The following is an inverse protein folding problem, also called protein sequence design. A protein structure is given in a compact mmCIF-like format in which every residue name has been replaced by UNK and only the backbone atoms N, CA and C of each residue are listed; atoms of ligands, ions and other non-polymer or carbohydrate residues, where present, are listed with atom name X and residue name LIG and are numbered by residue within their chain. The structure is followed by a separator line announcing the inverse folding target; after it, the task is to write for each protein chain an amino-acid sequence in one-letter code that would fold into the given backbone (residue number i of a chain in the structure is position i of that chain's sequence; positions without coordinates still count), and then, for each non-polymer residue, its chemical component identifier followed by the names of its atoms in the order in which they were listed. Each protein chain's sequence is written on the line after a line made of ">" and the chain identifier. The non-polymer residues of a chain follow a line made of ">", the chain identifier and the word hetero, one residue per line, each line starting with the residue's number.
data_IF_427509385957
#
_entry.id   IF_427509385957
#
_cell.length_a   1.000
_cell.length_b   1.000
_cell.length_c   1.000
_cell.angle_alpha   90.00
_cell.angle_beta   90.00
_cell.angle_gamma   90.00
#
_symmetry.space_group_name_H-M   'P 1'
#
loop_
_entity.id
_entity.type
_entity.pdbx_description
1 polymer ?
#
# COMPACT_ATOMS: atom_id res chain seq x y z
N UNK A 1 -4.51 -12.41 -4.63
CA UNK A 1 -3.99 -10.87 -3.89
C UNK A 1 -3.00 -10.16 -5.00
N UNK A 2 -3.53 -9.29 -4.99
CA UNK A 2 -3.05 -8.32 -5.99
C UNK A 2 -1.53 -8.28 -6.22
N UNK A 3 -0.82 -8.39 -5.61
CA UNK A 3 0.74 -8.49 -5.89
C UNK A 3 0.84 -9.67 -6.71
N UNK A 4 0.58 -10.98 -6.55
CA UNK A 4 0.79 -12.29 -6.93
C UNK A 4 0.21 -12.36 -8.43
N UNK A 5 -1.04 -11.98 -8.80
CA UNK A 5 -1.75 -11.57 -9.71
C UNK A 5 -0.69 -10.60 -10.70
N UNK A 6 -0.22 -9.71 -10.06
CA UNK A 6 0.44 -9.07 -11.07
C UNK A 6 1.93 -9.16 -11.67
N UNK A 7 2.37 -10.00 -10.36
CA UNK A 7 3.84 -10.30 -10.80
C UNK A 7 3.82 -11.34 -11.75
N UNK A 8 2.64 -12.37 -11.81
CA UNK A 8 2.62 -13.44 -12.96
C UNK A 8 2.37 -12.57 -14.25
N UNK A 9 1.96 -11.76 -14.45
CA UNK A 9 1.81 -10.59 -15.70
C UNK A 9 3.01 -9.95 -16.12
N UNK A 10 4.00 -9.33 -15.16
CA UNK A 10 4.96 -8.76 -15.39
C UNK A 10 6.01 -9.84 -16.28
N UNK A 11 6.09 -9.19 -17.63
CA UNK A 11 6.91 -10.52 -18.59
C UNK A 11 9.07 -9.94 -18.31
N UNK A 12 8.94 -9.29 -17.97
CA UNK A 12 10.08 -8.57 -17.50
C UNK A 12 11.30 -9.33 -16.22
N UNK A 13 12.59 -9.51 -16.54
CA UNK A 13 13.13 -10.14 -15.00
C UNK A 13 12.57 -8.88 -13.87
N UNK A 14 12.41 -9.90 -12.63
CA UNK A 14 12.27 -8.92 -11.42
C UNK A 14 12.81 -9.34 -10.53
N UNK A 15 12.94 -9.16 -9.86
CA UNK A 15 13.35 -9.35 -7.82
C UNK A 15 11.96 -8.96 -7.04
N UNK A 16 11.65 -9.67 -5.91
CA UNK A 16 10.48 -9.10 -5.39
C UNK A 16 11.32 -9.25 -3.77
N UNK A 17 11.16 -8.15 -3.63
CA UNK A 17 10.85 -8.12 -1.87
C UNK A 17 9.62 -7.78 -1.10
N UNK A 18 9.86 -8.41 0.27
CA UNK A 18 8.78 -7.81 0.77
C UNK A 18 8.91 -6.73 2.10
N UNK A 19 8.46 -5.46 2.00
CA UNK A 19 8.68 -4.53 3.03
C UNK A 19 7.35 -4.51 4.11
N UNK A 20 7.60 -4.78 5.34
CA UNK A 20 6.72 -4.56 6.23
C UNK A 20 6.49 -2.86 7.16
N UNK A 21 5.62 -2.15 7.30
CA UNK A 21 5.88 -0.56 7.50
C UNK A 21 4.08 -0.88 8.52
N UNK A 22 4.96 -0.49 9.68
CA UNK A 22 3.54 -0.22 10.83
C UNK A 22 3.57 1.25 11.35
N UNK A 23 1.79 1.43 11.31
CA UNK A 23 1.61 2.90 12.33
C UNK A 23 1.30 2.44 13.80
N UNK A 24 2.29 3.20 14.21
CA UNK A 24 1.73 3.08 15.47
C UNK A 24 0.51 3.70 15.48
N UNK A 25 -0.44 3.54 17.09
CA UNK A 25 -1.86 4.09 17.02
C UNK A 25 -2.76 2.37 17.26
N UNK A 26 -3.68 3.09 18.29
CA UNK A 26 -4.59 1.93 18.61
C UNK A 26 -6.17 2.26 17.90
N UNK A 27 -6.02 0.54 17.28
CA UNK A 27 -6.75 0.05 16.30
C UNK A 27 -7.59 0.72 14.81
N UNK A 28 -7.90 2.81 15.46
CA UNK A 28 -8.85 3.00 14.21
C UNK A 28 -8.07 4.70 13.81
N UNK A 29 -7.02 5.28 14.83
CA UNK A 29 -6.25 6.39 14.56
C UNK A 29 -4.72 5.90 14.19
N UNK A 30 -4.16 6.19 13.04
CA UNK A 30 -2.74 5.98 12.92
C UNK A 30 -2.36 7.76 13.80
N UNK A 31 -1.03 6.92 14.59
CA UNK A 31 -0.30 8.04 14.82
C UNK A 31 0.49 9.08 14.14
N UNK A 32 -0.12 8.81 12.68
CA UNK A 32 1.25 9.59 11.59
C UNK A 32 2.80 8.55 11.70
N UNK A 33 3.25 7.93 12.58
CA UNK A 33 4.34 7.24 12.08
C UNK A 33 4.29 5.94 11.86
N UNK A 34 4.36 6.02 10.18
CA UNK A 34 4.85 4.67 9.59
C UNK A 34 6.21 3.85 10.18
N UNK A 35 6.58 3.39 10.92
CA UNK A 35 7.66 3.05 11.02
C UNK A 35 8.12 1.52 10.02
N UNK A 36 9.22 1.60 9.06
CA UNK A 36 9.59 0.26 8.32
C UNK A 36 10.00 -0.43 9.43
N UNK A 37 9.40 -1.90 9.54
CA UNK A 37 9.98 -2.90 10.12
C UNK A 37 10.70 -3.50 9.90
N UNK A 38 11.25 -4.03 8.52
CA UNK A 38 11.75 -4.91 7.46
C UNK A 38 13.46 -4.10 7.00
N UNK A 39 14.56 -4.52 7.35
CA UNK A 39 15.39 -4.79 6.59
C UNK A 39 15.36 -5.02 5.05
N UNK A 40 15.79 -4.14 3.95
CA UNK A 40 16.18 -4.06 2.20
C UNK A 40 16.85 -5.49 2.66
N UNK A 41 16.60 -6.55 2.15
CA UNK A 41 17.50 -7.83 1.62
C UNK A 41 18.36 -7.91 0.22
N UNK A 42 17.22 -7.03 -0.19
CA UNK A 42 18.34 -7.13 -1.83
C UNK A 42 18.88 -5.68 -1.86
N UNK A 43 19.46 -5.04 -2.83
CA UNK A 43 20.32 -4.11 -3.20
C UNK A 43 19.39 -3.11 -4.36
N UNK A 44 19.03 -2.12 -4.14
CA UNK A 44 18.23 -1.30 -4.28
C UNK A 44 18.96 -0.19 -5.36
N UNK A 45 20.19 -0.19 -4.83
CA UNK A 45 21.30 1.52 -5.60
C UNK A 45 20.91 0.82 -7.42
N UNK A 46 20.67 2.22 -7.40
CA UNK A 46 20.83 2.82 -9.03
C UNK A 46 19.34 1.54 -9.67
N UNK A 47 18.56 1.08 -9.09
CA UNK A 47 17.31 0.33 -9.61
C UNK A 47 16.51 0.95 -9.46
N UNK A 48 15.69 0.80 -10.69
CA UNK A 48 14.26 1.21 -11.05
C UNK A 48 13.03 0.32 -9.79
N UNK A 49 12.50 0.90 -8.67
CA UNK A 49 11.71 -0.17 -7.74
C UNK A 49 10.04 0.81 -8.37
N UNK A 50 9.42 -0.86 -8.05
CA UNK A 50 8.06 -0.45 -8.22
C UNK A 50 7.09 -0.58 -6.86
N UNK A 51 6.63 -0.24 -6.24
CA UNK A 51 6.38 -0.20 -4.96
C UNK A 51 4.50 -1.29 -5.22
N UNK A 52 4.12 -2.03 -4.78
CA UNK A 52 2.90 -2.51 -5.19
C UNK A 52 2.17 -2.35 -3.92
N UNK A 53 1.12 -1.82 -3.84
CA UNK A 53 -0.36 -1.81 -3.12
C UNK A 53 -1.26 -2.01 -2.74
N UNK A 54 -1.82 -2.29 -1.75
CA UNK A 54 -3.63 -3.30 -1.99
C UNK A 54 -4.26 -1.88 -2.33
N UNK A 55 -4.22 -1.00 -1.39
CA UNK A 55 -4.85 -0.07 -1.19
C UNK A 55 -3.92 1.90 -0.74
N UNK A 56 -4.54 2.15 -1.70
CA UNK A 56 -3.61 3.97 -0.76
C UNK A 56 -4.91 4.65 -0.05
N UNK A 57 -4.85 4.72 1.26
CA UNK A 57 -5.84 5.92 1.82
C UNK A 57 -5.17 7.19 2.29
N UNK A 58 -4.95 7.06 3.25
CA UNK A 58 -4.20 8.62 3.41
C UNK A 58 -3.25 9.06 3.20
N UNK A 59 -2.52 8.31 2.36
CA UNK A 59 -0.92 8.63 1.39
C UNK A 59 0.55 8.49 2.19
N UNK A 60 -0.07 8.48 3.64
CA UNK A 60 1.39 8.75 4.57
C UNK A 60 2.08 7.65 4.73
N UNK A 61 1.86 6.45 5.25
CA UNK A 61 2.73 5.22 4.73
C UNK A 61 3.43 5.10 3.21
N UNK A 62 2.59 5.31 2.68
CA UNK A 62 3.50 5.32 1.41
C UNK A 62 4.20 6.49 0.90
N UNK A 63 4.31 7.42 1.27
CA UNK A 63 5.05 8.91 1.13
C UNK A 63 6.55 8.39 1.96
N UNK A 64 6.59 7.97 3.05
CA UNK A 64 7.44 7.57 3.60
C UNK A 64 7.92 6.41 2.90
N UNK A 65 7.41 5.18 3.34
CA UNK A 65 7.93 4.14 2.17
C UNK A 65 8.86 4.73 0.60
N UNK A 66 7.75 5.57 0.41
CA UNK A 66 8.55 6.33 -0.70
C UNK A 66 10.31 6.99 -0.71
N UNK A 67 10.05 7.94 0.16
CA UNK A 67 11.27 8.86 0.82
C UNK A 67 12.30 8.27 1.11
N UNK A 68 11.76 6.76 1.50
CA UNK A 68 12.86 5.77 2.59
C UNK A 68 14.00 4.60 1.16
N UNK A 69 13.28 4.41 0.26
CA UNK A 69 13.63 3.57 -1.14
C UNK A 69 14.56 5.02 -2.07
N UNK A 70 13.77 6.25 -1.91
CA UNK A 70 14.92 7.21 -2.66
C UNK A 70 16.17 7.38 -2.06
N UNK A 71 15.89 7.27 -0.56
CA UNK A 71 17.22 7.67 0.13
C UNK A 71 17.82 6.21 0.44
N UNK A 72 17.59 5.18 -0.09
CA UNK A 72 18.43 3.89 -0.11
C UNK A 72 19.26 4.35 -1.07
N UNK A 73 18.74 4.78 -2.05
CA UNK A 73 19.58 5.17 -3.68
C UNK A 73 18.76 4.11 -5.13
N UNK A 74 17.57 4.13 -4.66
CA UNK A 74 17.09 3.37 -6.33
C UNK A 74 17.01 4.73 -6.78
N UNK A 75 16.57 4.34 -7.95
CA UNK A 75 17.00 5.20 -9.48
C UNK A 75 15.44 6.18 -9.83
N UNK A 76 14.52 5.32 -9.67
CA UNK A 76 13.33 5.35 -9.20
C UNK A 76 12.40 5.06 -8.45
N UNK A 77 11.35 5.69 -7.98
CA UNK A 77 10.17 4.77 -7.25
C UNK A 77 8.75 5.35 -7.75
N UNK A 78 8.26 4.07 -8.78
CA UNK A 78 7.33 4.01 -9.28
C UNK A 78 6.28 3.39 -8.19
N UNK A 79 4.55 3.67 -8.12
CA UNK A 79 3.92 3.18 -7.09
C UNK A 79 2.65 2.56 -7.86
N UNK A 80 2.16 1.43 -7.81
CA UNK A 80 0.99 0.59 -8.42
C UNK A 80 0.16 0.27 -6.87
N UNK A 81 -0.99 1.16 -7.20
CA UNK A 81 -1.83 0.54 -6.35
C UNK A 81 -3.15 0.07 -6.84
N UNK A 82 -3.97 -1.35 -6.18
CA UNK A 82 -4.97 -1.59 -6.67
C UNK A 82 -5.91 -0.97 -6.58
N UNK A 83 -6.27 -0.08 -5.27
CA UNK A 83 -7.45 1.10 -4.57
C UNK A 83 -6.41 2.43 -4.48
N UNK A 84 -7.19 3.03 -5.02
CA UNK A 84 -6.55 4.81 -4.41
C UNK A 84 -7.74 5.74 -3.94
N UNK A 85 -7.98 5.73 -2.33
CA UNK A 85 -8.93 6.99 -2.04
C UNK A 85 -8.77 7.98 -1.96
N UNK A 86 -9.18 9.05 -3.25
CA UNK A 86 -8.34 9.87 -3.36
C UNK A 86 -9.31 11.21 -2.39
N UNK A 87 -10.12 10.73 -1.68
CA UNK A 87 -10.91 11.62 -1.15
C UNK A 87 -10.59 11.45 0.54
N UNK A 88 -10.12 10.48 1.18
CA UNK A 88 -9.43 10.43 2.15
C UNK A 88 -7.84 10.90 2.24
N UNK A 89 -7.37 11.01 0.93
CA UNK A 89 -5.47 11.46 1.03
C UNK A 89 -5.50 13.02 1.98
N UNK A 90 -4.38 12.85 2.87
CA UNK A 90 -4.28 13.82 3.96
C UNK A 90 -2.93 14.62 2.85
N UNK A 91 -2.01 13.98 2.64
CA UNK A 91 -0.48 14.40 2.07
C UNK A 91 -0.68 14.21 0.37
N UNK A 92 -0.28 15.55 -0.52
CA UNK A 92 -0.38 15.19 -1.56
C UNK A 92 0.47 13.81 -2.14
N UNK A 93 0.43 12.71 -3.21
CA UNK A 93 1.46 11.99 -3.59
C UNK A 93 2.67 12.38 -4.38
N UNK A 94 3.77 12.53 -4.08
CA UNK A 94 4.92 12.96 -4.36
C UNK A 94 5.66 11.62 -5.12
N UNK A 95 5.91 12.15 -5.93
CA UNK A 95 7.24 10.77 -6.83
C UNK A 95 8.28 11.20 -7.43
N UNK A 96 9.06 10.61 -6.95
CA UNK A 96 10.88 11.08 -7.33
C UNK A 96 10.85 11.10 -9.27
N UNK A 97 11.91 11.96 -9.86
CA UNK A 97 11.77 11.96 -11.04
C UNK A 97 11.86 11.00 -11.84
N UNK A 98 11.25 10.68 -13.41
CA UNK A 98 11.54 9.14 -13.52
C UNK A 98 10.36 8.16 -13.15
N UNK A 99 9.60 8.01 -12.17
CA UNK A 99 8.67 7.72 -11.35
C UNK A 99 7.27 7.77 -12.00
N UNK A 100 6.37 6.67 -11.89
CA UNK A 100 5.16 6.34 -12.40
C UNK A 100 4.28 6.62 -11.42
N UNK A 101 2.98 6.84 -11.40
CA UNK A 101 1.54 6.16 -10.70
C UNK A 101 1.01 5.50 -11.34
N UNK A 102 0.56 4.40 -11.20
CA UNK A 102 -0.04 3.21 -11.56
C UNK A 102 -1.57 2.88 -10.93
N UNK A 103 -2.69 3.41 -11.36
CA UNK A 103 -3.90 3.53 -10.53
C UNK A 103 -4.64 2.20 -10.97
N UNK A 104 -4.60 0.96 -9.79
CA UNK A 104 -5.82 0.66 -10.68
C UNK A 104 -7.65 0.99 -10.54
N UNK A 105 -8.07 1.10 -9.24
CA UNK A 105 -9.09 1.39 -9.30
C UNK A 105 -9.45 3.19 -8.20
N UNK A 106 -9.94 4.09 -8.63
CA UNK A 106 -10.02 5.14 -7.60
C UNK A 106 -11.84 4.46 -7.04
N UNK A 107 -11.46 4.54 -4.84
CA UNK A 107 -12.15 3.34 -4.24
C UNK A 107 -12.87 4.88 -3.97
N UNK A 108 -14.42 4.70 -3.44
CA UNK A 108 -14.94 5.76 -2.28
C UNK A 108 -14.11 6.12 -1.09
N UNK A 109 -14.71 6.43 -0.22
CA UNK A 109 -14.55 6.21 1.36
C UNK A 109 -15.74 5.00 2.16
N UNK A 110 -15.10 4.03 1.52
CA UNK A 110 -16.28 2.77 2.16
C UNK A 110 -15.44 2.01 2.69
N UNK A 111 -15.42 1.39 3.59
CA UNK A 111 -14.65 0.01 4.08
C UNK A 111 -14.60 -1.45 2.95
N UNK A 112 -13.39 -1.50 3.07
CA UNK A 112 -13.54 -2.74 1.62
C UNK A 112 -12.77 -3.74 2.33
N UNK A 113 -13.26 -5.02 2.07
CA UNK A 113 -12.31 -5.98 2.27
C UNK A 113 -12.11 -6.89 1.16
N UNK A 114 -11.50 -8.39 1.39
CA UNK A 114 -11.25 -9.09 0.30
C UNK A 114 -9.95 -8.99 -0.45
N UNK A 115 -9.38 -9.80 -1.25
CA UNK A 115 -8.64 -9.83 -2.59
C UNK A 115 -6.95 -9.41 -2.05
N UNK A 116 -6.95 -9.67 -1.04
CA UNK A 116 -5.67 -9.34 0.39
C UNK A 116 -5.89 -8.54 1.69
N UNK A 117 -6.94 -7.21 1.20
CA UNK A 117 -7.59 -6.53 2.54
C UNK A 117 -8.13 -6.93 3.81
N UNK A 118 -7.91 -6.65 4.38
CA UNK A 118 -8.76 -7.19 6.07
C UNK A 118 -9.33 -6.09 6.72
N UNK A 119 -10.25 -7.03 7.57
CA UNK A 119 -10.75 -6.26 8.56
C UNK A 119 -10.48 -7.69 10.05
N UNK A 120 -9.61 -6.89 11.03
CA UNK A 120 -8.93 -7.76 12.06
C UNK A 120 -8.52 -8.78 11.33
N UNK A 121 -7.77 -8.56 10.86
CA UNK A 121 -7.07 -9.98 10.19
C UNK A 121 -8.03 -11.15 9.17
N UNK A 122 -9.26 -11.02 9.30
CA UNK A 122 -10.10 -11.79 8.61
C UNK A 122 -10.67 -11.17 6.99
N UNK A 123 -11.00 -11.85 6.21
CA UNK A 123 -11.39 -11.71 5.07
C UNK A 123 -10.49 -11.35 3.70
N UNK A 124 -9.13 -11.76 4.26
CA UNK A 124 -8.29 -11.43 2.96
C UNK A 124 -8.01 -12.38 2.00
N UNK A 125 -8.40 -13.36 1.76
CA UNK A 125 -8.70 -14.77 1.24
C UNK A 125 -10.14 -14.86 0.04
N UNK A 126 -10.82 -13.81 0.48
CA UNK A 126 -11.75 -13.42 -0.47
C UNK A 126 -11.37 -13.51 -1.91
N UNK A 127 -12.22 -14.10 -3.19
CA UNK A 127 -11.42 -13.79 -4.76
C UNK A 127 -11.94 -12.43 -5.09
N UNK A 128 -12.69 -11.55 -4.80
CA UNK A 128 -13.52 -10.90 -5.10
C UNK A 128 -13.01 -9.36 -3.65
N UNK A 129 -13.02 -8.13 -4.16
CA UNK A 129 -13.41 -6.96 -3.59
C UNK A 129 -14.99 -7.20 -2.47
N UNK A 130 -15.44 -6.35 -1.45
CA UNK A 130 -16.03 -6.51 -1.46
C UNK A 130 -16.21 -5.15 -0.13
N UNK A 131 -17.61 -4.74 0.08
CA UNK A 131 -18.21 -3.54 0.62
C UNK A 131 -18.17 -4.13 2.76
N UNK A 132 -17.18 -4.49 3.76
CA UNK A 132 -17.96 -4.61 4.56
C UNK A 132 -19.22 -3.74 5.39
N UNK A 133 -20.37 -4.52 6.15
CA UNK A 133 -21.12 -3.64 6.52
C UNK A 133 -21.31 -3.04 7.88
N UNK A 134 -21.55 -1.76 8.05
CA UNK A 134 -21.37 -0.82 8.67
C UNK A 134 -21.31 -1.20 10.07
N UNK A 135 -22.38 -2.42 10.71
CA UNK A 135 -23.08 -2.90 11.86
C UNK A 135 -21.52 -4.04 12.30
N UNK A 136 -20.48 -4.19 11.45
CA UNK A 136 -19.34 -4.74 11.94
C UNK A 136 -18.24 -4.08 12.13
N UNK A 137 -18.40 -2.95 11.94
CA UNK A 137 -16.99 -1.65 12.52
C UNK A 137 -17.41 -0.54 13.13
N UNK A 138 -18.93 -0.54 13.11
CA UNK A 138 -19.18 0.82 14.07
C UNK A 138 -19.62 0.15 15.37
N UNK A 139 -19.53 -1.27 15.67
CA UNK A 139 -19.72 -1.60 16.82
C UNK A 139 -18.73 -1.39 18.03
N UNK A 140 -17.60 -1.20 17.43
CA UNK A 140 -16.37 -1.07 17.47
C UNK A 140 -15.91 0.19 18.71
N UNK A 141 -17.00 1.37 18.83
CA UNK A 141 -16.74 2.69 19.01
C UNK A 141 -17.49 2.80 20.31
N UNK A 142 -17.29 1.83 21.65
CA UNK A 142 -17.79 2.23 22.66
C UNK A 142 -16.73 1.58 23.77
#
# INVERSE_FOLDING_TARGET
>A
MFAADLVRKISLPISIEFIRVQSYGNRTESSGVAVISTELQIDIIDKHVLVIEDIIDTGTTLSRLVSYLKEKGAASVSVCALLDKVLRRKIPLQLPPGSRFYRGFECPDDFVVGYGMDFAEEYRNLPYIGLLKPAKYSAVSD
#
